data_IF_637518941159
#
_entry.id   IF_637518941159
#
_cell.length_a   1.000
_cell.length_b   1.000
_cell.length_c   1.000
_cell.angle_alpha   90.00
_cell.angle_beta   90.00
_cell.angle_gamma   90.00
#
_symmetry.space_group_name_H-M   'P 1'
#
loop_
_entity.id
_entity.type
_entity.pdbx_description
1 polymer ?
#
# COMPACT_ATOMS: atom_id res chain seq x y z
N UNK A 1 -70.61 -11.31 -36.62
CA UNK A 1 -69.01 -11.73 -36.35
C UNK A 1 -68.56 -10.95 -35.37
N UNK A 2 -67.93 -11.18 -34.07
CA UNK A 2 -67.37 -10.61 -32.93
C UNK A 2 -65.99 -10.45 -32.82
N UNK A 3 -65.37 -9.16 -32.96
CA UNK A 3 -63.81 -9.58 -33.17
C UNK A 3 -63.60 -8.53 -31.53
N UNK A 4 -63.10 -8.93 -30.24
CA UNK A 4 -62.76 -9.28 -29.19
C UNK A 4 -61.33 -7.75 -28.90
N UNK A 5 -61.55 -7.23 -28.49
CA UNK A 5 -60.57 -5.59 -28.46
C UNK A 5 -59.86 -5.57 -26.85
N UNK A 6 -59.90 -6.55 -26.36
CA UNK A 6 -59.29 -6.74 -25.14
C UNK A 6 -58.00 -7.28 -25.01
N UNK A 7 -56.80 -7.92 -26.10
CA UNK A 7 -55.62 -8.26 -25.55
C UNK A 7 -54.59 -7.32 -25.10
N UNK A 8 -55.02 -6.07 -25.27
CA UNK A 8 -54.05 -4.99 -25.42
C UNK A 8 -53.74 -4.18 -23.97
N UNK A 9 -54.19 -5.09 -22.65
CA UNK A 9 -53.76 -4.53 -21.51
C UNK A 9 -52.45 -4.87 -20.73
N UNK A 10 -51.85 -6.28 -21.15
CA UNK A 10 -50.70 -6.71 -20.36
C UNK A 10 -49.24 -6.26 -21.19
N UNK A 11 -48.82 -4.93 -21.98
CA UNK A 11 -47.59 -4.63 -22.26
C UNK A 11 -47.35 -3.61 -22.18
N UNK A 12 -47.09 -3.18 -20.35
CA UNK A 12 -46.53 -1.31 -20.84
C UNK A 12 -45.84 -1.38 -18.80
N UNK A 13 -45.45 -2.78 -18.48
CA UNK A 13 -44.62 -2.42 -17.41
C UNK A 13 -43.08 -3.32 -17.39
N UNK A 14 -42.54 -3.61 -18.49
CA UNK A 14 -41.22 -3.65 -18.88
C UNK A 14 -40.27 -2.64 -19.68
N UNK A 15 -40.68 -1.65 -19.97
CA UNK A 15 -39.94 -0.35 -20.22
C UNK A 15 -39.23 0.82 -19.60
N UNK A 16 -39.07 0.13 -18.09
CA UNK A 16 -38.41 0.56 -17.37
C UNK A 16 -37.20 0.34 -16.57
N UNK A 17 -36.45 -0.69 -16.67
CA UNK A 17 -35.40 -1.64 -17.02
C UNK A 17 -34.18 -1.27 -17.75
N UNK A 18 -33.92 -0.50 -18.45
CA UNK A 18 -32.79 -0.35 -18.99
C UNK A 18 -32.39 1.45 -19.09
N UNK A 19 -31.05 0.97 -18.31
CA UNK A 19 -29.87 2.19 -18.26
C UNK A 19 -29.64 2.98 -17.17
N UNK A 20 -29.49 2.21 -16.08
CA UNK A 20 -28.51 2.53 -15.27
C UNK A 20 -27.33 1.97 -14.64
N UNK A 21 -26.69 0.84 -15.54
CA UNK A 21 -25.47 0.46 -15.38
C UNK A 21 -24.05 1.43 -15.14
N UNK A 22 -24.32 2.00 -13.97
CA UNK A 22 -22.80 2.66 -13.02
C UNK A 22 -21.89 2.53 -13.86
N UNK A 23 -20.44 3.12 -14.60
CA UNK A 23 -19.29 2.62 -14.62
C UNK A 23 -18.83 3.25 -13.62
N UNK A 24 -18.31 1.99 -13.01
CA UNK A 24 -17.40 1.62 -12.12
C UNK A 24 -16.01 2.10 -12.45
N UNK A 25 -15.73 3.74 -12.21
CA UNK A 25 -13.85 3.97 -12.69
C UNK A 25 -13.37 3.27 -11.09
N UNK A 26 -12.66 2.06 -11.40
CA UNK A 26 -11.38 1.48 -10.24
C UNK A 26 -10.13 2.71 -10.08
N UNK A 27 -10.35 3.50 -9.20
CA UNK A 27 -9.38 4.53 -8.89
C UNK A 27 -8.08 3.31 -8.77
N UNK A 28 -6.70 3.51 -9.43
CA UNK A 28 -5.80 2.85 -9.65
C UNK A 28 -5.39 3.86 -8.90
N UNK A 29 -4.08 3.58 -7.35
CA UNK A 29 -3.22 4.83 -7.15
C UNK A 29 -2.64 5.36 -7.99
N UNK A 30 -2.40 6.60 -8.48
CA UNK A 30 -1.81 7.21 -9.38
C UNK A 30 -0.21 7.41 -8.86
N UNK A 31 0.15 6.96 -7.72
CA UNK A 31 1.48 7.54 -7.05
C UNK A 31 1.76 6.46 -6.86
N UNK A 32 3.04 5.63 -6.90
CA UNK A 32 4.00 4.73 -6.08
C UNK A 32 4.66 5.75 -5.53
N UNK A 33 4.33 6.24 -4.45
CA UNK A 33 5.39 6.95 -3.66
C UNK A 33 5.58 6.79 -1.87
N UNK A 34 6.28 6.32 -1.60
CA UNK A 34 6.41 5.75 -0.10
C UNK A 34 6.94 7.41 0.48
N UNK A 35 6.09 7.41 1.38
CA UNK A 35 6.11 7.99 2.46
C UNK A 35 8.25 8.39 3.11
N UNK A 36 8.85 9.30 3.13
CA UNK A 36 10.57 8.71 3.75
C UNK A 36 9.97 8.17 5.15
N UNK A 37 9.28 8.96 6.12
CA UNK A 37 9.26 9.00 7.59
C UNK A 37 8.90 7.92 8.26
N UNK A 38 7.96 7.33 8.07
CA UNK A 38 7.39 5.52 8.09
C UNK A 38 8.56 4.86 8.04
N UNK A 39 10.00 4.78 6.98
CA UNK A 39 10.34 3.59 6.47
C UNK A 39 11.32 4.00 7.27
N UNK A 40 11.91 5.48 7.19
CA UNK A 40 13.26 6.06 8.48
C UNK A 40 12.88 5.63 9.99
N UNK A 41 11.33 5.59 10.63
CA UNK A 41 10.99 5.35 11.68
C UNK A 41 11.29 3.56 12.34
N UNK A 42 10.82 2.64 11.39
CA UNK A 42 10.76 1.21 11.59
C UNK A 42 12.34 0.86 11.51
N UNK A 43 13.24 1.66 10.36
CA UNK A 43 14.71 1.18 10.64
C UNK A 43 15.01 2.03 11.87
N UNK A 44 15.17 3.14 12.15
CA UNK A 44 15.82 3.17 13.93
C UNK A 44 15.29 2.78 14.96
N UNK A 45 13.93 2.36 14.64
CA UNK A 45 13.54 1.29 15.99
C UNK A 45 14.25 -0.20 16.38
N UNK A 46 14.25 -0.72 14.86
CA UNK A 46 15.63 -2.13 14.97
C UNK A 46 16.59 -1.36 15.06
N UNK A 47 17.58 -0.39 15.04
CA UNK A 47 18.69 -0.27 15.19
C UNK A 47 18.84 -0.14 17.21
N UNK A 48 17.35 0.70 17.53
CA UNK A 48 17.60 0.97 19.29
C UNK A 48 17.87 -0.32 19.48
N UNK A 49 17.11 -1.26 18.75
CA UNK A 49 16.83 -2.98 19.49
C UNK A 49 17.85 -3.23 19.59
N UNK A 50 18.99 -3.39 18.38
CA UNK A 50 20.19 -4.21 17.77
C UNK A 50 21.00 -3.47 18.93
N UNK A 51 21.14 -2.25 19.13
CA UNK A 51 22.08 -1.53 19.95
C UNK A 51 22.01 -1.36 21.65
N UNK A 52 20.63 -2.23 22.12
CA UNK A 52 20.56 -2.00 23.88
C UNK A 52 21.59 -2.92 24.27
N UNK A 53 22.31 -3.41 24.26
CA UNK A 53 23.65 -4.02 24.85
C UNK A 53 24.99 -3.30 24.75
N UNK A 54 25.14 -2.78 23.71
CA UNK A 54 26.37 -2.01 23.77
C UNK A 54 27.09 -1.14 24.72
N UNK A 55 28.16 -1.28 25.15
CA UNK A 55 28.91 -0.51 25.90
C UNK A 55 29.09 1.13 25.52
N UNK A 56 28.89 2.04 26.46
CA UNK A 56 29.22 3.73 25.82
C UNK A 56 27.87 4.54 25.18
N UNK A 57 28.24 5.19 24.37
CA UNK A 57 27.11 6.31 23.82
C UNK A 57 26.51 5.54 22.63
N UNK A 58 25.87 5.44 21.94
CA UNK A 58 25.39 5.20 20.98
C UNK A 58 24.73 6.25 20.31
N UNK A 59 25.19 6.81 18.90
CA UNK A 59 24.35 7.76 18.30
C UNK A 59 23.92 6.93 17.22
N UNK A 60 22.74 7.43 16.37
CA UNK A 60 21.95 6.71 14.71
C UNK A 60 21.92 7.61 14.10
N UNK A 61 22.38 7.73 13.13
CA UNK A 61 22.33 8.90 11.79
C UNK A 61 21.82 7.48 10.27
N UNK A 62 20.39 8.08 10.10
CA UNK A 62 19.98 7.38 9.23
C UNK A 62 19.59 8.28 8.04
N UNK A 63 20.03 7.64 6.80
CA UNK A 63 19.88 8.23 5.82
C UNK A 63 17.80 8.34 5.33
N UNK A 64 17.87 8.78 4.99
CA UNK A 64 15.89 9.37 4.90
C UNK A 64 15.71 8.44 3.46
N UNK A 65 14.96 7.89 2.87
CA UNK A 65 13.97 7.10 1.71
C UNK A 65 14.53 8.54 0.93
N UNK A 66 14.84 7.67 -0.92
CA UNK A 66 14.82 9.00 -1.08
C UNK A 66 13.24 9.42 -1.75
N UNK A 67 12.97 11.05 -1.79
CA UNK A 67 11.47 11.49 -1.82
C UNK A 67 11.17 10.90 -3.62
N UNK A 68 11.66 10.62 -4.18
CA UNK A 68 10.80 10.38 -5.91
C UNK A 68 11.55 8.90 -6.01
N UNK A 69 10.97 7.97 -5.01
CA UNK A 69 11.21 6.72 -4.54
C UNK A 69 9.84 6.21 -5.27
N UNK A 70 9.88 5.47 -6.28
CA UNK A 70 8.78 4.37 -6.88
C UNK A 70 7.91 3.32 -6.36
N UNK A 71 7.87 3.54 -4.76
CA UNK A 71 7.65 2.51 -3.86
C UNK A 71 6.36 2.95 -4.21
N UNK A 72 4.84 1.66 -3.74
CA UNK A 72 3.89 2.06 -3.39
C UNK A 72 4.22 2.27 -2.28
N UNK A 73 3.08 2.90 -1.51
CA UNK A 73 2.48 3.05 -0.18
C UNK A 73 2.53 1.76 0.77
N UNK A 74 2.70 1.99 1.95
CA UNK A 74 2.61 -0.01 2.45
C UNK A 74 2.18 0.56 3.38
N UNK A 75 1.21 -0.59 4.44
CA UNK A 75 0.65 -0.52 5.38
C UNK A 75 1.40 -1.35 6.40
N UNK A 76 2.07 -2.44 5.78
CA UNK A 76 3.45 -3.05 7.27
C UNK A 76 4.34 -3.33 6.65
N UNK A 77 4.69 -2.40 7.05
CA UNK A 77 6.67 -2.14 6.96
C UNK A 77 7.55 -3.07 8.12
N UNK A 78 8.70 -3.50 7.54
CA UNK A 78 9.40 -4.46 8.33
C UNK A 78 10.37 -4.20 7.99
N UNK A 79 11.75 -3.87 9.15
CA UNK A 79 13.06 -3.44 8.73
C UNK A 79 13.80 -4.34 9.40
N UNK A 80 14.80 -4.60 8.43
CA UNK A 80 15.74 -6.05 8.63
C UNK A 80 17.59 -5.76 8.60
N UNK A 81 18.40 -6.59 9.25
CA UNK A 81 19.47 -6.06 8.87
C UNK A 81 20.19 -7.39 7.67
N UNK A 82 20.53 -6.88 6.69
CA UNK A 82 21.17 -7.77 5.93
C UNK A 82 21.83 -8.53 6.36
N UNK A 83 21.92 -9.89 5.87
CA UNK A 83 23.11 -10.82 6.47
C UNK A 83 24.95 -10.20 5.73
N UNK A 84 25.66 -10.49 6.40
CA UNK A 84 26.89 -10.37 6.03
C UNK A 84 27.74 -9.14 6.41
N UNK A 85 27.03 -7.94 7.10
CA UNK A 85 27.68 -7.12 8.12
C UNK A 85 27.93 -6.77 9.14
N UNK A 86 28.91 -6.83 9.83
CA UNK A 86 28.53 -6.23 11.17
C UNK A 86 27.67 -5.12 11.95
N UNK A 87 27.10 -5.30 13.32
CA UNK A 87 25.92 -4.80 13.54
C UNK A 87 26.79 -3.68 14.04
N UNK A 88 27.99 -3.08 13.90
CA UNK A 88 28.43 -1.59 14.41
C UNK A 88 29.38 -0.80 13.22
N UNK A 89 29.26 1.12 13.24
CA UNK A 89 29.78 1.53 12.36
C UNK A 89 28.71 1.87 11.24
N UNK A 90 29.01 1.79 10.04
CA UNK A 90 28.49 2.01 8.90
C UNK A 90 27.56 1.09 8.19
N UNK A 91 26.14 0.31 8.44
CA UNK A 91 25.84 -0.48 7.70
C UNK A 91 24.49 -0.24 7.02
N UNK A 92 24.07 -0.99 6.28
CA UNK A 92 22.62 -0.74 5.56
C UNK A 92 21.83 -1.50 6.66
N UNK A 93 20.63 -1.14 6.48
CA UNK A 93 19.14 -1.47 6.76
C UNK A 93 18.32 -1.52 6.32
N UNK A 94 17.61 -3.15 5.52
CA UNK A 94 16.83 -3.06 4.35
C UNK A 94 15.26 -2.28 5.08
N UNK A 95 14.53 -2.25 4.57
CA UNK A 95 12.84 -2.12 4.84
C UNK A 95 12.30 -2.81 3.99
N UNK A 96 11.55 -4.22 4.34
CA UNK A 96 10.14 -4.83 3.24
C UNK A 96 8.68 -4.26 3.66
N UNK A 97 7.87 -4.30 2.80
CA UNK A 97 6.60 -3.90 2.86
C UNK A 97 6.11 -5.71 2.94
N UNK A 98 4.82 -5.91 3.68
CA UNK A 98 4.48 -7.20 3.94
C UNK A 98 2.59 -7.18 3.08
N UNK A 99 2.25 -5.65 3.11
CA UNK A 99 1.27 -5.51 2.50
C UNK A 99 0.96 -4.18 2.41
N UNK A 100 -0.30 -4.00 0.68
CA UNK A 100 -0.73 -5.03 0.47
C UNK A 100 0.00 -5.05 -0.85
N UNK A 101 1.08 -4.74 -1.25
CA UNK A 101 1.98 -4.90 -2.09
C UNK A 101 3.74 -4.93 -1.50
N UNK A 102 3.64 -6.26 -1.96
CA UNK A 102 5.20 -7.03 -1.66
C UNK A 102 6.37 -5.69 -2.36
N UNK A 103 7.18 -5.43 -1.39
CA UNK A 103 8.68 -4.80 -2.00
C UNK A 103 9.80 -4.97 -1.13
N UNK A 104 11.08 -4.69 -0.83
CA UNK A 104 11.96 -4.30 -0.28
C UNK A 104 13.17 -3.41 -0.63
N UNK A 105 13.71 -2.68 0.01
CA UNK A 105 14.52 -1.94 -0.60
C UNK A 105 15.86 -1.71 0.83
#
# INVERSE_FOLDING_TARGET
MKIPLSALRSSRRHILALAASGLMLAASPLYAQQPPAPVTAVAHQLLELETRGLPGRVELQISTLDSRNQLPPCAQLEAFIPGGTRPWGAISVGVRCESPVTWQV
#
